data_IF_685335426531
#
_entry.id   IF_685335426531
#
_cell.length_a   1.000
_cell.length_b   1.000
_cell.length_c   1.000
_cell.angle_alpha   90.00
_cell.angle_beta   90.00
_cell.angle_gamma   90.00
#
_symmetry.space_group_name_H-M   'P 1'
#
loop_
_entity.id
_entity.type
_entity.pdbx_description
1 polymer ?
#
# COMPACT_ATOMS: atom_id res chain seq x y z
N UNK A 1 10.56 31.39 -26.58
CA UNK A 1 11.11 30.06 -26.41
C UNK A 1 10.32 29.07 -25.56
N UNK A 2 11.11 28.23 -26.12
CA UNK A 2 10.37 26.95 -26.41
C UNK A 2 10.05 26.64 -24.48
N UNK A 3 9.03 25.63 -24.08
CA UNK A 3 9.15 25.28 -22.32
C UNK A 3 10.44 24.46 -22.96
N UNK A 4 11.35 24.15 -21.35
CA UNK A 4 11.73 23.26 -20.82
C UNK A 4 11.07 22.42 -20.61
N UNK A 5 10.59 21.18 -21.31
CA UNK A 5 10.32 19.75 -21.21
C UNK A 5 11.30 18.92 -20.70
N UNK A 6 10.86 18.39 -19.15
CA UNK A 6 11.59 17.00 -18.39
C UNK A 6 11.04 16.17 -19.43
N UNK A 7 12.12 15.42 -19.96
CA UNK A 7 12.52 13.78 -20.20
C UNK A 7 11.63 13.01 -19.33
N UNK A 8 10.16 11.98 -19.66
CA UNK A 8 9.64 11.21 -18.90
C UNK A 8 10.44 9.95 -17.66
N UNK A 9 11.12 9.63 -18.32
CA UNK A 9 12.17 8.74 -17.55
C UNK A 9 12.98 10.04 -16.13
N UNK A 10 12.90 11.27 -16.23
CA UNK A 10 13.46 12.16 -15.47
C UNK A 10 12.60 12.59 -14.31
N UNK A 11 10.87 12.67 -14.89
CA UNK A 11 9.81 12.74 -14.40
C UNK A 11 9.82 11.99 -13.40
N UNK A 12 9.47 10.64 -13.73
CA UNK A 12 9.14 9.48 -13.11
C UNK A 12 10.21 9.32 -12.16
N UNK A 13 11.74 9.45 -11.91
CA UNK A 13 12.52 9.12 -10.91
C UNK A 13 12.35 9.99 -9.70
N UNK A 14 12.23 11.39 -10.49
CA UNK A 14 12.03 12.68 -9.32
C UNK A 14 10.52 12.26 -8.77
N UNK A 15 9.61 12.03 -8.65
CA UNK A 15 8.24 11.28 -8.48
C UNK A 15 8.80 10.79 -7.66
N UNK A 16 9.23 9.14 -7.86
CA UNK A 16 9.27 7.96 -7.04
C UNK A 16 10.68 8.38 -5.92
N UNK A 17 11.70 9.28 -6.18
CA UNK A 17 12.67 9.46 -5.29
C UNK A 17 11.91 10.25 -3.91
N UNK A 18 11.05 11.62 -4.33
CA UNK A 18 9.99 12.28 -3.64
C UNK A 18 9.18 11.32 -2.82
N UNK A 19 8.69 9.97 -3.63
CA UNK A 19 7.51 9.22 -2.83
C UNK A 19 8.05 8.39 -1.63
N UNK A 20 9.51 8.49 -2.01
CA UNK A 20 10.07 7.24 -0.93
C UNK A 20 10.56 7.98 0.39
N UNK A 21 11.06 9.88 -0.22
CA UNK A 21 11.56 10.50 0.71
C UNK A 21 10.50 10.67 2.13
N UNK A 22 9.24 10.85 1.35
CA UNK A 22 8.37 11.65 2.08
C UNK A 22 6.80 11.14 1.20
N UNK A 23 6.85 10.06 1.96
CA UNK A 23 5.37 9.12 1.90
C UNK A 23 4.11 9.62 2.17
N UNK A 24 3.84 10.85 3.00
CA UNK A 24 2.82 11.43 3.15
C UNK A 24 2.52 12.39 1.94
N UNK A 25 3.13 12.56 0.93
CA UNK A 25 3.03 13.66 -0.23
C UNK A 25 2.37 12.73 -1.53
N UNK A 26 2.58 10.80 -1.32
CA UNK A 26 2.11 10.30 -2.48
C UNK A 26 0.50 10.67 -2.56
N UNK A 27 -0.62 10.84 -1.90
CA UNK A 27 -1.70 11.37 -2.16
C UNK A 27 -2.21 12.63 -2.61
N UNK A 28 -0.81 13.76 -2.95
CA UNK A 28 -1.19 14.67 -3.29
C UNK A 28 -0.49 14.47 -4.73
N UNK A 29 0.68 13.98 -4.64
CA UNK A 29 1.20 13.92 -5.85
C UNK A 29 0.97 12.68 -6.83
N UNK A 30 -0.23 11.61 -6.65
CA UNK A 30 -0.89 10.94 -7.97
C UNK A 30 -2.09 12.13 -7.94
N UNK A 31 -2.31 13.01 -7.61
CA UNK A 31 -3.18 13.84 -8.08
C UNK A 31 -2.65 14.79 -9.40
N UNK A 32 -1.45 14.89 -10.20
CA UNK A 32 -0.99 15.99 -10.00
C UNK A 32 -0.92 15.48 -11.78
N UNK A 33 -0.81 14.11 -12.22
CA UNK A 33 -1.30 13.61 -13.60
C UNK A 33 -1.86 12.44 -13.40
N UNK A 34 -2.06 11.30 -15.03
CA UNK A 34 -2.61 9.91 -14.99
C UNK A 34 -1.09 9.32 -14.91
N UNK A 35 -0.38 9.54 -15.45
CA UNK A 35 1.21 8.92 -15.78
C UNK A 35 1.79 8.90 -14.05
N UNK A 36 1.77 9.94 -13.37
CA UNK A 36 2.42 10.06 -12.09
C UNK A 36 1.30 9.17 -11.18
N UNK A 37 0.32 9.15 -10.90
CA UNK A 37 -0.95 8.34 -10.29
C UNK A 37 -0.10 6.70 -10.70
N UNK A 38 0.09 6.50 -12.15
CA UNK A 38 0.62 5.32 -12.43
C UNK A 38 2.05 4.92 -11.98
N UNK A 39 2.82 5.48 -11.57
CA UNK A 39 4.22 5.42 -11.45
C UNK A 39 4.25 5.35 -10.11
N UNK A 40 2.84 5.98 -8.93
CA UNK A 40 3.22 5.87 -7.55
C UNK A 40 2.63 5.17 -6.45
N UNK A 41 1.47 4.68 -7.64
CA UNK A 41 0.40 3.77 -6.84
C UNK A 41 0.97 3.04 -6.30
N UNK A 42 2.14 1.88 -6.85
CA UNK A 42 2.71 0.99 -6.38
C UNK A 42 3.32 1.04 -5.07
N UNK A 43 3.79 2.39 -5.09
CA UNK A 43 4.66 3.17 -3.59
C UNK A 43 3.53 3.16 -2.87
N UNK A 44 2.27 4.01 -3.19
CA UNK A 44 1.09 4.57 -2.05
C UNK A 44 0.58 3.27 -1.13
N UNK A 45 0.88 2.24 -2.26
CA UNK A 45 -0.22 0.94 -1.61
C UNK A 45 1.02 -0.07 -0.85
N UNK A 46 2.52 0.23 -0.75
CA UNK A 46 3.35 -0.85 -0.51
C UNK A 46 3.65 -1.03 0.88
N UNK A 47 2.59 -0.40 1.68
CA UNK A 47 2.85 -0.39 2.92
C UNK A 47 1.10 -0.14 3.17
N UNK A 48 0.41 -1.43 3.66
CA UNK A 48 -1.07 -1.36 4.12
C UNK A 48 -1.36 -1.25 5.34
N UNK A 49 -1.94 -0.55 6.25
CA UNK A 49 -1.77 -0.24 7.42
C UNK A 49 -3.56 -0.12 8.04
N UNK A 50 -3.85 -1.63 8.25
CA UNK A 50 -5.26 -1.89 8.41
C UNK A 50 -6.09 -2.34 9.70
N UNK A 51 -6.51 -1.66 10.73
CA UNK A 51 -7.08 -1.63 11.90
C UNK A 51 -8.77 -2.15 11.64
N UNK A 52 -8.92 -3.37 12.14
CA UNK A 52 -10.40 -3.84 12.15
C UNK A 52 -11.41 -3.09 13.00
N UNK A 53 -10.95 -2.65 13.91
CA UNK A 53 -11.86 -2.00 14.66
C UNK A 53 -12.18 -0.43 14.26
N UNK A 54 -11.56 -0.47 13.67
CA UNK A 54 -11.71 1.50 13.09
C UNK A 54 -12.63 1.42 11.40
N UNK A 55 -13.74 2.39 11.53
CA UNK A 55 -14.69 2.69 10.52
C UNK A 55 -14.03 2.08 8.90
N UNK A 56 -12.75 2.36 8.90
CA UNK A 56 -12.04 2.11 7.32
C UNK A 56 -11.66 0.83 6.82
N UNK A 57 -12.04 -0.23 7.64
CA UNK A 57 -12.34 -1.64 6.94
C UNK A 57 -13.53 -1.72 5.49
N UNK A 58 -14.31 -1.05 5.82
CA UNK A 58 -15.43 -1.74 4.68
C UNK A 58 -14.40 -0.42 3.91
N UNK A 59 -14.47 1.31 3.44
CA UNK A 59 -13.81 1.48 2.91
C UNK A 59 -12.74 0.80 1.83
N UNK A 60 -11.62 0.03 2.69
CA UNK A 60 -10.44 -0.77 2.13
C UNK A 60 -10.51 -1.88 1.47
N UNK A 61 -12.01 -2.74 1.91
CA UNK A 61 -11.99 -3.93 1.39
C UNK A 61 -13.19 -3.59 0.26
N UNK A 62 -13.88 -2.19 -0.37
CA UNK A 62 -13.82 -2.03 -1.26
C UNK A 62 -12.90 -1.41 -2.52
N UNK A 63 -11.93 -1.42 -1.68
CA UNK A 63 -10.46 -0.55 -2.42
C UNK A 63 -9.99 -1.79 -3.11
N UNK A 64 -10.00 -3.13 -2.40
CA UNK A 64 -9.66 -4.31 -2.32
C UNK A 64 -10.34 -4.67 -3.71
N UNK A 65 -11.57 -4.52 -3.24
CA UNK A 65 -12.10 -5.58 -4.15
C UNK A 65 -12.18 -4.76 -6.06
N UNK A 66 -11.80 -3.19 -5.73
CA UNK A 66 -12.07 -2.90 -6.97
C UNK A 66 -10.50 -2.76 -8.16
N UNK A 67 -9.51 -3.35 -7.59
CA UNK A 67 -8.24 -3.16 -7.86
C UNK A 67 -8.52 -4.49 -8.06
N UNK A 68 -7.36 -5.40 -9.79
CA UNK A 68 -6.88 -6.44 -9.64
C UNK A 68 -6.16 -7.10 -8.57
N UNK A 69 -6.72 -8.69 -8.21
CA UNK A 69 -5.69 -9.25 -7.09
C UNK A 69 -4.40 -8.93 -7.10
N UNK A 70 -3.80 -9.27 -8.64
CA UNK A 70 -2.44 -9.11 -8.67
C UNK A 70 -1.75 -7.89 -8.72
N UNK A 71 -2.70 -6.92 -8.51
CA UNK A 71 -2.00 -5.30 -8.02
C UNK A 71 -1.45 -5.29 -6.51
N UNK A 72 -2.15 -5.95 -5.88
CA UNK A 72 -2.17 -5.58 -4.39
C UNK A 72 -0.87 -7.08 -3.93
N UNK A 73 -0.87 -7.83 -4.82
CA UNK A 73 -0.04 -8.95 -4.54
C UNK A 73 1.33 -8.25 -4.80
N UNK A 74 1.22 -7.61 -6.07
CA UNK A 74 2.67 -7.00 -7.00
C UNK A 74 3.16 -6.05 -5.88
N UNK A 75 2.18 -4.99 -5.38
CA UNK A 75 2.46 -3.34 -4.88
C UNK A 75 2.97 -3.70 -3.49
N UNK A 76 2.38 -5.00 -2.97
CA UNK A 76 2.27 -4.55 -1.14
C UNK A 76 3.37 -5.35 -0.87
N UNK A 77 4.53 -4.85 0.24
CA UNK A 77 5.24 -5.40 0.95
C UNK A 77 5.54 -5.16 2.16
N UNK A 78 4.88 -4.43 2.81
CA UNK A 78 4.59 -4.49 4.27
C UNK A 78 3.12 -4.20 5.09
N UNK A 79 3.10 -5.32 5.19
CA UNK A 79 1.49 -5.22 5.73
C UNK A 79 0.96 -5.56 7.51
N UNK A 80 0.65 -4.34 7.93
CA UNK A 80 0.39 -4.05 9.70
C UNK A 80 -1.37 -4.43 9.32
N UNK A 81 -1.90 -5.26 10.72
CA UNK A 81 -2.99 -5.63 10.67
C UNK A 81 -3.53 -5.74 12.72
N UNK A 82 -4.78 -5.08 12.65
CA UNK A 82 -4.83 -5.27 13.87
C UNK A 82 -6.30 -5.60 14.09
N UNK A 83 -6.70 -6.70 15.12
CA UNK A 83 -7.91 -6.93 15.61
C UNK A 83 -8.70 -7.45 14.34
N UNK A 84 -8.27 -8.55 13.25
CA UNK A 84 -9.08 -9.23 12.23
C UNK A 84 -10.06 -9.95 12.72
N UNK A 85 -10.91 -10.48 12.26
CA UNK A 85 -11.65 -11.81 12.03
C UNK A 85 -10.79 -12.77 11.60
N UNK A 86 -10.31 -14.22 11.92
CA UNK A 86 -9.13 -15.23 10.56
C UNK A 86 -9.69 -15.45 9.63
N UNK A 87 -11.02 -15.12 9.34
CA UNK A 87 -11.37 -15.10 7.77
C UNK A 87 -11.09 -14.01 6.74
N UNK A 88 -11.33 -12.91 7.63
CA UNK A 88 -11.03 -11.66 6.50
C UNK A 88 -9.08 -11.52 6.64
N UNK A 89 -8.62 -11.48 7.63
CA UNK A 89 -7.15 -12.25 7.73
C UNK A 89 -6.53 -13.02 6.65
N UNK A 90 -6.93 -14.05 6.43
CA UNK A 90 -6.69 -14.78 5.21
C UNK A 90 -7.22 -14.12 3.77
N UNK A 91 -8.36 -13.59 3.28
CA UNK A 91 -8.24 -13.08 2.28
C UNK A 91 -7.69 -12.04 2.02
N UNK A 92 -6.79 -10.69 2.93
CA UNK A 92 -5.91 -10.05 2.73
C UNK A 92 -4.62 -10.62 2.59
N UNK A 93 -4.48 -11.66 3.24
CA UNK A 93 -3.34 -12.59 2.73
C UNK A 93 -2.82 -12.78 1.98
N UNK A 94 -4.17 -13.45 1.22
CA UNK A 94 -4.25 -14.52 -0.25
C UNK A 94 -3.81 -13.43 -1.42
N UNK A 95 -4.39 -12.03 -0.94
CA UNK A 95 -4.57 -11.06 -2.14
C UNK A 95 -3.10 -10.44 -2.16
N UNK A 96 -2.23 -10.33 -0.77
CA UNK A 96 -1.36 -9.70 -1.14
C UNK A 96 0.09 -10.67 -0.74
N UNK A 97 0.21 -11.51 -1.28
CA UNK A 97 1.37 -13.05 -1.78
C UNK A 97 2.67 -12.38 -1.58
N UNK A 98 3.10 -11.57 -1.99
CA UNK A 98 4.40 -10.61 -1.92
C UNK A 98 4.99 -10.27 -0.81
N UNK A 99 4.27 -10.62 0.34
CA UNK A 99 4.18 -9.64 1.80
C UNK A 99 6.11 -10.13 2.44
N UNK A 100 6.86 -9.20 2.03
CA UNK A 100 8.04 -8.93 3.00
C UNK A 100 8.19 -8.77 4.55
N UNK A 101 7.17 -8.11 4.99
CA UNK A 101 6.86 -7.95 5.98
C UNK A 101 5.50 -7.69 6.97
N UNK A 102 5.30 -9.00 7.98
CA UNK A 102 4.33 -8.93 8.15
C UNK A 102 3.92 -8.48 9.78
N UNK A 103 2.81 -7.65 10.47
CA UNK A 103 2.79 -7.36 11.30
C UNK A 103 0.86 -7.92 12.05
N UNK A 104 1.04 -8.56 13.17
CA UNK A 104 -0.12 -8.95 13.50
C UNK A 104 -0.69 -8.41 14.94
N UNK A 105 -1.51 -7.61 15.16
CA UNK A 105 -1.76 -7.62 16.72
C UNK A 105 -3.27 -8.17 16.88
N UNK A 106 -3.41 -8.34 17.76
CA UNK A 106 -4.55 -9.40 18.10
C UNK A 106 -4.79 -8.87 19.45
N UNK A 107 -5.66 -8.26 20.22
CA UNK A 107 -5.99 -7.85 21.56
C UNK A 107 -7.03 -8.53 22.19
N UNK A 108 -7.49 -9.33 21.07
CA UNK A 108 -8.50 -10.62 21.99
C UNK A 108 -7.99 -11.97 21.89
N UNK A 109 -7.10 -11.85 21.93
CA UNK A 109 -6.10 -13.39 22.25
C UNK A 109 -4.75 -13.16 23.17
N UNK A 110 -4.17 -11.81 23.61
CA UNK A 110 -3.14 -11.88 24.66
C UNK A 110 -2.47 -11.94 23.93
N UNK A 111 -1.84 -12.18 22.62
CA UNK A 111 -0.40 -12.70 21.61
C UNK A 111 -0.04 -11.81 20.16
N UNK A 112 0.75 -11.16 20.68
CA UNK A 112 1.48 -10.18 19.66
C UNK A 112 2.22 -11.37 18.99
N UNK A 113 2.12 -11.76 17.55
CA UNK A 113 3.02 -12.39 16.80
C UNK A 113 3.96 -11.67 16.03
N UNK A 114 5.09 -11.31 16.68
CA UNK A 114 6.24 -10.37 15.56
C UNK A 114 6.68 -11.63 14.52
N UNK A 115 6.52 -12.10 13.52
CA UNK A 115 6.95 -12.25 12.36
C UNK A 115 8.16 -11.65 11.84
N UNK A 116 9.08 -11.67 11.94
CA UNK A 116 10.37 -11.18 10.88
C UNK A 116 10.67 -12.18 10.31
N UNK A 117 10.45 -12.10 9.13
CA UNK A 117 10.89 -13.06 7.48
C UNK A 117 12.27 -12.43 7.47
N UNK A 118 12.89 -13.35 7.09
CA UNK A 118 14.57 -13.20 6.88
C UNK A 118 14.72 -12.63 5.26
#
# INVERSE_FOLDING_TARGET
>A
MSPVTLPADLERTIFEITAFAAPECIPRLVLVAWRVKIWLEPILYRTLVIEGKRHNLIPFLDTLASKPAAFFADSTRHLFMDDFDPSAMRAILSACSQVENLWVINTSAGTHILLPFH
#
